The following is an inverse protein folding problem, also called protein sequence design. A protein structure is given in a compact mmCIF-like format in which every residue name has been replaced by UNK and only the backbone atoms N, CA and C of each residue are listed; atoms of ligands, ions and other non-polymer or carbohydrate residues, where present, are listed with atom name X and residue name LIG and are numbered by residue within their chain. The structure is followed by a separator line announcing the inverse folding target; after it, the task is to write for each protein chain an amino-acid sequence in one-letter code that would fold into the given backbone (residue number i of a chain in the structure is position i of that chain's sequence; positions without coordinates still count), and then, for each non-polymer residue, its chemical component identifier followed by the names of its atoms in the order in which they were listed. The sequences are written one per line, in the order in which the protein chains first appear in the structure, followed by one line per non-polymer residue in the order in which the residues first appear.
data_IF_798643510476
#
_entry.id   IF_798643510476
#
_cell.length_a   1.000
_cell.length_b   1.000
_cell.length_c   1.000
_cell.angle_alpha   90.00
_cell.angle_beta   90.00
_cell.angle_gamma   90.00
#
_symmetry.space_group_name_H-M   'P 1'
#
loop_
_entity.id
_entity.type
_entity.pdbx_description
1 polymer ?
#
# COMPACT_ATOMS: atom_id res chain seq x y z
N UNK A 1 0.12 4.50 -9.23
CA UNK A 1 -1.04 4.19 -9.32
C UNK A 1 -1.21 5.63 -7.46
N UNK A 2 -2.86 5.83 -8.33
CA UNK A 2 -3.28 6.29 -7.03
C UNK A 2 -4.11 5.09 -6.01
N UNK A 3 -3.27 4.74 -5.21
CA UNK A 3 -3.79 3.77 -4.45
C UNK A 3 -4.22 4.42 -2.76
N UNK A 4 -5.29 4.08 -2.88
CA UNK A 4 -5.93 5.03 -1.53
C UNK A 4 -7.12 3.77 -1.42
N UNK A 5 -8.04 4.02 -0.34
CA UNK A 5 -9.30 3.25 0.07
C UNK A 5 -10.51 3.63 -0.75
N UNK A 6 -10.67 5.06 -1.09
CA UNK A 6 -11.78 5.18 -2.36
C UNK A 6 -11.49 5.15 -3.14
N UNK A 7 -10.12 4.09 -4.00
CA UNK A 7 -9.95 3.88 -4.88
C UNK A 7 -10.19 1.80 -4.83
N UNK A 8 -10.68 1.54 -3.98
CA UNK A 8 -11.02 0.12 -3.65
C UNK A 8 -12.38 -0.07 -3.36
N UNK A 9 -12.64 -1.30 -3.72
CA UNK A 9 -14.29 -1.51 -3.85
C UNK A 9 -14.05 -3.06 -3.37
N UNK A 10 -15.08 -2.95 -2.13
CA UNK A 10 -15.57 -4.07 -1.41
C UNK A 10 -16.41 -5.36 -1.92
N UNK A 11 -16.74 -6.21 -2.61
CA UNK A 11 -18.03 -6.84 -3.14
C UNK A 11 -18.65 -7.21 -2.08
N UNK A 12 -20.39 -7.56 -2.49
CA UNK A 12 -20.71 -8.34 -1.69
C UNK A 12 -20.16 -9.45 -0.84
N UNK A 13 -19.31 -10.37 -2.06
CA UNK A 13 -18.61 -11.67 -1.63
C UNK A 13 -17.06 -11.21 -0.75
N UNK A 14 -17.43 -10.46 -0.66
CA UNK A 14 -15.84 -10.15 0.20
C UNK A 14 -14.61 -9.82 -0.68
N UNK A 15 -14.77 -10.05 -2.26
CA UNK A 15 -13.45 -9.51 -3.24
C UNK A 15 -13.32 -8.23 -3.55
N UNK A 16 -11.74 -7.90 -3.04
CA UNK A 16 -11.55 -6.72 -3.52
C UNK A 16 -11.16 -6.16 -4.84
N UNK A 17 -11.55 -4.94 -5.43
CA UNK A 17 -10.95 -4.87 -6.46
C UNK A 17 -10.74 -3.38 -6.40
N UNK A 18 -9.27 -3.08 -7.11
CA UNK A 18 -8.56 -1.77 -7.11
C UNK A 18 -9.63 -1.15 -8.65
N UNK A 19 -9.80 -0.12 -8.51
CA UNK A 19 -10.84 0.93 -9.33
C UNK A 19 -9.49 2.08 -9.70
N UNK A 20 -9.91 3.10 -10.77
CA UNK A 20 -9.29 4.14 -11.14
C UNK A 20 -8.00 4.17 -11.31
N UNK A 21 -7.55 3.11 -11.73
CA UNK A 21 -6.38 2.61 -12.37
C UNK A 21 -5.95 3.46 -13.39
N UNK A 22 -6.09 4.92 -14.03
CA UNK A 22 -5.81 5.84 -14.61
C UNK A 22 -4.67 6.77 -14.35
N UNK A 23 -4.29 6.68 -12.97
CA UNK A 23 -2.81 6.89 -12.34
C UNK A 23 -2.36 8.58 -12.98
N UNK A 24 -3.61 9.71 -13.42
CA UNK A 24 -3.29 10.73 -13.23
C UNK A 24 -2.89 11.78 -12.39
N UNK A 25 -3.64 11.97 -11.36
CA UNK A 25 -3.09 12.37 -10.10
C UNK A 25 -3.24 11.60 -8.69
N UNK A 26 -1.92 11.60 -8.15
CA UNK A 26 -1.46 11.35 -7.13
C UNK A 26 -2.18 11.97 -5.89
N UNK A 27 -3.03 11.79 -5.10
CA UNK A 27 -3.56 12.12 -3.56
C UNK A 27 -2.52 12.15 -2.54
N UNK A 28 -1.95 13.76 -2.55
CA UNK A 28 -0.79 13.97 -1.62
C UNK A 28 -0.57 12.95 -0.18
N UNK A 29 -1.67 13.00 0.56
CA UNK A 29 -1.56 12.10 1.83
C UNK A 29 -1.31 10.37 1.62
N UNK A 30 -1.38 10.34 0.18
CA UNK A 30 -0.91 9.16 0.08
C UNK A 30 0.26 8.81 -1.01
N UNK A 31 1.06 9.67 -0.65
CA UNK A 31 2.76 9.92 -1.29
C UNK A 31 3.80 9.69 0.09
N UNK A 32 4.64 8.61 -0.41
CA UNK A 32 5.41 8.56 0.29
C UNK A 32 6.53 9.65 0.62
N UNK A 33 7.23 9.29 1.45
CA UNK A 33 8.00 10.72 2.06
C UNK A 33 8.93 11.22 1.12
N UNK A 34 9.62 10.19 -0.06
CA UNK A 34 10.43 10.67 -1.21
C UNK A 34 9.54 11.08 -2.40
N UNK A 35 8.10 11.00 -2.45
CA UNK A 35 7.60 11.27 -3.33
C UNK A 35 6.99 12.81 -2.95
N UNK A 36 6.97 13.24 -1.93
CA UNK A 36 5.81 14.22 -1.45
C UNK A 36 7.01 15.65 -1.97
N UNK A 37 8.62 15.72 -2.35
CA UNK A 37 9.43 16.66 -2.38
C UNK A 37 9.66 17.08 -3.52
N UNK A 38 8.81 15.90 -5.01
CA UNK A 38 8.83 16.22 -6.24
C UNK A 38 7.44 17.07 -6.88
N UNK A 39 8.58 17.96 -7.63
CA UNK A 39 7.11 18.55 -8.37
C UNK A 39 6.45 18.03 -9.62
N UNK A 40 6.54 16.78 -9.87
CA UNK A 40 6.36 16.08 -11.00
C UNK A 40 6.12 14.81 -10.31
N UNK A 41 4.88 14.31 -9.87
CA UNK A 41 5.03 12.69 -9.29
C UNK A 41 4.68 11.71 -10.74
N UNK A 42 4.52 12.18 -11.40
CA UNK A 42 4.39 11.60 -12.89
C UNK A 42 5.55 11.22 -13.79
N UNK A 43 6.53 12.03 -13.40
CA UNK A 43 7.30 12.35 -14.68
C UNK A 43 8.30 11.03 -13.83
N UNK A 44 8.09 10.29 -13.08
CA UNK A 44 9.38 9.19 -12.03
C UNK A 44 9.75 8.27 -13.04
N UNK A 45 10.36 7.78 -12.39
CA UNK A 45 10.35 6.48 -13.68
C UNK A 45 9.64 5.19 -12.52
N UNK A 46 9.36 4.28 -13.27
CA UNK A 46 8.42 3.02 -13.16
C UNK A 46 8.77 2.62 -11.36
N UNK A 47 10.18 2.41 -11.54
CA UNK A 47 10.58 2.02 -10.09
C UNK A 47 10.05 2.75 -9.02
N UNK A 48 10.30 3.94 -9.07
CA UNK A 48 9.60 5.02 -7.61
C UNK A 48 8.08 5.02 -7.62
N UNK A 49 7.67 4.57 -8.93
CA UNK A 49 5.87 4.81 -8.30
C UNK A 49 6.09 3.11 -7.94
N UNK A 50 6.71 2.07 -8.75
CA UNK A 50 6.19 0.98 -7.68
C UNK A 50 6.26 1.20 -6.10
N UNK A 51 7.47 1.65 -5.86
CA UNK A 51 7.56 2.05 -4.66
C UNK A 51 6.82 2.88 -3.56
N UNK A 52 6.48 4.09 -4.30
CA UNK A 52 5.08 4.52 -3.84
C UNK A 52 3.90 3.91 -3.77
N UNK A 53 3.22 3.21 -4.65
CA UNK A 53 2.52 2.10 -4.95
C UNK A 53 2.62 1.01 -3.27
N UNK A 54 3.45 0.49 -3.18
CA UNK A 54 4.01 -0.16 -1.81
C UNK A 54 3.93 0.83 -0.31
N UNK A 55 4.32 1.60 -0.34
CA UNK A 55 4.19 2.84 0.72
C UNK A 55 2.80 3.04 0.47
N UNK A 56 1.56 3.04 -0.33
CA UNK A 56 0.47 3.75 -0.15
C UNK A 56 -0.39 2.39 0.23
N UNK A 57 0.08 1.06 -0.06
CA UNK A 57 -0.62 0.03 0.92
C UNK A 57 -0.43 -0.13 1.60
N UNK A 58 0.44 -0.30 2.18
CA UNK A 58 1.25 0.23 4.06
C UNK A 58 0.99 0.67 4.28
N UNK A 59 0.10 2.36 3.99
CA UNK A 59 -0.74 3.02 4.60
C UNK A 59 -2.08 2.12 4.75
N UNK A 60 -2.85 1.73 3.86
CA UNK A 60 -4.31 1.23 3.75
C UNK A 60 -3.99 0.02 5.22
N UNK A 61 -2.53 -0.87 4.86
CA UNK A 61 -3.28 -2.07 6.05
C UNK A 61 -2.87 -1.57 7.35
N UNK A 62 -2.22 -0.35 7.74
CA UNK A 62 -2.35 0.29 9.11
C UNK A 62 -3.65 0.81 9.26
N UNK A 63 -4.37 1.37 8.36
CA UNK A 63 -5.93 1.40 8.95
C UNK A 63 -6.49 -0.07 8.96
N UNK A 64 -6.32 -0.59 8.33
CA UNK A 64 -6.83 -2.23 8.67
C UNK A 64 -6.15 -2.80 10.20
N UNK A 65 -5.45 -2.46 10.21
CA UNK A 65 -4.43 -2.72 11.61
C UNK A 65 -5.66 -2.39 13.26
N UNK A 66 -5.87 -0.83 12.84
CA UNK A 66 -6.85 -0.17 13.43
C UNK A 66 -8.30 -0.73 13.66
N UNK A 67 -8.54 -0.90 12.21
CA UNK A 67 -9.93 -1.88 12.46
C UNK A 67 -9.84 -3.49 12.73
N UNK A 68 -9.41 -4.20 13.07
CA UNK A 68 -9.03 -5.36 12.52
C UNK A 68 -9.57 -5.54 14.71
N UNK A 69 -10.45 -6.72 14.70
CA UNK A 69 -10.91 -7.10 16.45
C UNK A 69 -9.54 -8.12 16.76
N UNK A 70 -9.38 -9.04 15.87
CA UNK A 70 -8.45 -10.13 16.30
C UNK A 70 -6.73 -9.84 16.02
N UNK A 71 -5.80 -10.81 17.21
CA UNK A 71 -4.79 -9.92 17.97
C UNK A 71 -3.58 -11.01 16.96
N UNK A 72 -3.81 -11.43 16.41
CA UNK A 72 -3.17 -12.60 14.95
C UNK A 72 -3.19 -11.56 14.27
N UNK A 73 -4.31 -11.66 13.16
CA UNK A 73 -4.37 -10.81 12.36
C UNK A 73 -3.65 -9.34 12.46
N UNK A 74 -4.07 -8.50 13.48
CA UNK A 74 -3.25 -7.01 14.08
C UNK A 74 -1.85 -7.50 14.12
N UNK A 75 -1.26 -8.69 14.70
CA UNK A 75 0.33 -8.62 14.71
C UNK A 75 0.70 -8.70 12.85
N UNK A 76 0.17 -9.74 12.20
CA UNK A 76 0.57 -9.81 11.02
C UNK A 76 0.47 -9.11 10.32
N UNK A 77 -0.69 -8.17 10.02
CA UNK A 77 -1.12 -6.76 9.62
C UNK A 77 -0.24 -5.53 9.97
N UNK A 78 0.24 -5.45 10.90
CA UNK A 78 1.48 -4.69 11.85
C UNK A 78 2.63 -4.62 11.09
N UNK A 79 3.04 -5.77 10.93
CA UNK A 79 4.29 -5.98 10.49
C UNK A 79 4.27 -5.85 8.83
N UNK A 80 3.46 -6.25 8.15
CA UNK A 80 2.67 -5.77 6.87
C UNK A 80 3.19 -4.42 6.41
N UNK A 81 1.93 -3.75 7.51
CA UNK A 81 2.47 -2.31 7.17
C UNK A 81 3.85 -1.85 7.22
N UNK A 82 4.42 -2.19 8.49
CA UNK A 82 5.67 -1.82 8.82
C UNK A 82 7.14 -1.81 7.30
N UNK A 83 6.86 -3.10 6.77
CA UNK A 83 7.53 -4.10 5.66
C UNK A 83 7.41 -2.61 4.61
N UNK A 84 6.09 -2.55 4.45
CA UNK A 84 5.65 -1.65 3.04
C UNK A 84 6.10 -0.07 3.59
N UNK A 85 6.34 0.24 4.92
CA UNK A 85 6.65 2.00 5.15
C UNK A 85 7.91 2.24 5.64
N UNK A 86 8.81 0.81 5.22
CA UNK A 86 9.93 1.51 5.42
C UNK A 86 10.90 2.27 4.69
N UNK A 87 11.81 2.92 5.26
CA UNK A 87 12.87 3.80 4.29
C UNK A 87 13.24 2.85 2.86
N UNK A 88 13.37 3.15 1.86
CA UNK A 88 13.39 2.69 0.03
C UNK A 88 14.33 1.62 0.57
N UNK A 89 15.72 1.96 1.18
CA UNK A 89 16.34 0.25 1.19
C UNK A 89 15.98 -1.12 1.70
N UNK A 90 14.99 -0.26 2.68
CA UNK A 90 14.60 -1.71 3.68
C UNK A 90 13.08 -2.07 3.19
N UNK A 91 12.15 -1.32 2.28
CA UNK A 91 10.82 -1.42 1.73
C UNK A 91 10.88 -3.15 1.03
N UNK A 92 10.02 -3.86 1.51
CA UNK A 92 9.75 -5.44 1.19
C UNK A 92 8.99 -5.14 -0.42
N UNK A 93 9.56 -5.74 -1.39
CA UNK A 93 8.21 -6.11 -2.42
C UNK A 93 7.31 -6.33 -2.78
N UNK A 94 6.38 -5.88 -3.21
CA UNK A 94 4.86 -6.48 -3.06
C UNK A 94 4.81 -7.91 -3.52
N UNK A 95 5.73 -8.76 -4.24
CA UNK A 95 5.94 -9.99 -4.58
C UNK A 95 6.23 -10.57 -2.72
N UNK A 96 7.60 -10.06 -1.81
CA UNK A 96 7.91 -10.49 -0.47
C UNK A 96 6.39 -10.47 0.26
N UNK A 97 5.91 -9.39 -0.09
CA UNK A 97 4.59 -9.24 0.64
C UNK A 97 3.37 -10.02 0.54
N UNK A 98 3.11 -10.27 -0.76
CA UNK A 98 1.95 -11.74 -0.91
C UNK A 98 2.80 -13.02 -0.21
N UNK A 99 3.84 -13.24 -0.24
CA UNK A 99 4.30 -14.85 -0.18
C UNK A 99 4.62 -14.89 1.54
N UNK A 100 4.34 -13.39 2.12
CA UNK A 100 4.07 -13.76 3.76
C UNK A 100 2.64 -13.80 3.95
N UNK A 101 2.27 -12.92 3.29
CA UNK A 101 0.40 -13.47 3.35
C UNK A 101 0.06 -14.82 3.03
N UNK A 102 0.75 -15.34 2.06
CA UNK A 102 0.32 -16.55 1.76
C UNK A 102 1.18 -17.95 2.47
N UNK A 103 2.12 -17.66 3.56
CA UNK A 103 2.36 -18.32 4.21
C UNK A 103 2.16 -18.92 5.35
N UNK A 104 1.16 -17.43 6.03
CA UNK A 104 -0.02 -17.50 7.39
C UNK A 104 -1.15 -18.12 7.04
N UNK A 105 -1.16 -18.57 5.97
CA UNK A 105 -3.24 -19.40 5.81
C UNK A 105 -2.51 -20.48 5.28
#
# INVERSE_FOLDING_TARGET
MDIKPSNVVISANSEVTLIDISGRVFSQDWLSPEMRHLQNSLSQDFFSQVLNDTWAFGKIVSQMVSASCDDLEKGLLRSLALDCTAPVSQRSSLRDIITKLESDV
#
